data_IF_023682691057
#
_entry.id   IF_023682691057
#
_cell.length_a   1.000
_cell.length_b   1.000
_cell.length_c   1.000
_cell.angle_alpha   90.00
_cell.angle_beta   90.00
_cell.angle_gamma   90.00
#
_symmetry.space_group_name_H-M   'P 1'
#
loop_
_entity.id
_entity.type
_entity.pdbx_description
1 polymer ?
#
# COMPACT_ATOMS: atom_id res chain seq x y z
N UNK A 1 -61.66 57.05 -1.98
CA UNK A 1 -61.86 58.49 -1.39
C UNK A 1 -60.30 58.77 -1.32
N UNK A 2 -59.87 59.58 -2.25
CA UNK A 2 -58.38 60.51 -1.74
C UNK A 2 -57.20 59.62 -1.79
N UNK A 3 -56.64 59.62 -3.05
CA UNK A 3 -54.96 60.47 -3.11
C UNK A 3 -55.02 61.34 -3.03
N UNK A 4 -53.38 62.10 -2.79
CA UNK A 4 -52.91 61.83 -3.91
C UNK A 4 -51.09 62.14 -3.95
N UNK A 5 -50.77 61.99 -5.09
CA UNK A 5 -49.45 62.68 -4.74
C UNK A 5 -48.08 62.66 -3.99
N UNK A 6 -46.89 62.18 -4.40
CA UNK A 6 -46.23 63.21 -5.91
C UNK A 6 -44.48 62.48 -5.41
N UNK A 7 -43.81 61.88 -5.59
CA UNK A 7 -42.31 62.23 -6.19
C UNK A 7 -41.10 61.78 -5.88
N UNK A 8 -40.60 61.95 -7.35
CA UNK A 8 -39.66 61.55 -7.74
C UNK A 8 -38.56 61.64 -7.12
N UNK A 9 -37.00 60.67 -6.82
CA UNK A 9 -35.40 61.05 -7.15
C UNK A 9 -35.33 59.99 -7.02
N UNK A 10 -34.72 59.61 -8.46
CA UNK A 10 -33.55 58.90 -9.44
C UNK A 10 -32.21 59.50 -8.63
N UNK A 11 -31.80 58.50 -7.89
CA UNK A 11 -30.58 58.38 -7.06
C UNK A 11 -29.74 57.26 -7.86
N UNK A 12 -28.66 57.07 -9.00
CA UNK A 12 -28.11 55.70 -9.60
C UNK A 12 -27.76 55.13 -8.57
N UNK A 13 -27.83 54.08 -7.71
CA UNK A 13 -26.63 53.20 -7.61
C UNK A 13 -25.44 53.38 -8.65
N UNK A 14 -23.97 53.89 -8.39
CA UNK A 14 -22.88 53.37 -8.71
C UNK A 14 -22.65 51.86 -7.73
N UNK A 15 -21.83 50.87 -8.36
CA UNK A 15 -21.71 49.69 -8.11
C UNK A 15 -20.27 50.32 -7.89
N UNK A 16 -19.71 49.73 -6.32
CA UNK A 16 -18.62 49.52 -6.05
C UNK A 16 -17.49 48.66 -7.14
N UNK A 17 -16.55 49.08 -7.97
CA UNK A 17 -15.70 48.80 -8.30
C UNK A 17 -14.54 47.56 -7.11
N UNK A 18 -14.46 46.57 -7.04
CA UNK A 18 -13.61 45.60 -6.95
C UNK A 18 -12.07 46.27 -7.22
N UNK A 19 -11.60 46.50 -6.12
CA UNK A 19 -9.90 46.40 -5.87
C UNK A 19 -9.11 45.53 -6.74
N UNK A 20 -8.34 46.22 -7.87
CA UNK A 20 -7.74 45.20 -8.09
C UNK A 20 -6.29 45.24 -7.42
N UNK A 21 -5.51 44.05 -7.70
CA UNK A 21 -4.56 43.52 -6.73
C UNK A 21 -2.84 44.38 -7.26
N UNK A 22 -3.07 45.36 -7.85
CA UNK A 22 -2.02 45.92 -8.04
C UNK A 22 -1.57 47.55 -7.31
N UNK A 23 -2.23 47.84 -7.19
CA UNK A 23 -2.49 49.58 -5.97
C UNK A 23 -1.47 49.28 -5.09
N UNK A 24 -0.30 49.85 -5.04
CA UNK A 24 1.00 50.44 -3.79
C UNK A 24 0.09 50.96 -2.64
N UNK A 25 0.61 50.64 -1.32
CA UNK A 25 -0.87 51.12 -0.44
C UNK A 25 0.38 51.94 0.17
N UNK A 26 -0.06 53.50 -0.16
CA UNK A 26 0.09 54.50 0.64
C UNK A 26 -0.36 54.55 2.16
N UNK A 27 0.12 54.43 2.78
CA UNK A 27 0.31 54.94 4.53
C UNK A 27 0.24 56.80 4.82
N UNK A 28 -0.77 57.11 4.84
CA UNK A 28 -0.28 58.39 5.34
C UNK A 28 -0.78 58.32 6.61
N UNK A 29 0.78 59.11 7.39
CA UNK A 29 1.17 59.50 8.55
C UNK A 29 0.44 60.71 8.68
N UNK A 30 -0.51 60.93 9.52
CA UNK A 30 -0.78 62.12 9.74
C UNK A 30 0.08 62.55 11.14
N UNK A 31 1.08 63.45 10.57
CA UNK A 31 1.81 64.14 12.26
C UNK A 31 1.02 65.77 12.37
N UNK A 32 0.82 65.58 13.72
CA UNK A 32 0.19 66.57 14.68
C UNK A 32 1.49 67.45 14.95
N UNK A 33 1.13 68.71 14.47
CA UNK A 33 1.94 69.49 14.58
C UNK A 33 2.37 70.38 16.67
N UNK A 34 3.53 70.40 17.04
CA UNK A 34 4.00 70.86 18.42
C UNK A 34 5.62 71.12 17.90
N UNK A 35 5.46 73.10 18.32
CA UNK A 35 6.67 73.63 18.38
C UNK A 35 7.48 73.14 19.21
N UNK A 36 8.73 73.58 18.94
CA UNK A 36 10.21 73.28 19.89
C UNK A 36 11.44 73.49 19.56
N UNK A 37 12.08 74.21 19.57
CA UNK A 37 13.72 74.38 19.15
C UNK A 37 14.47 73.87 18.75
N UNK A 38 15.18 73.65 17.79
CA UNK A 38 16.68 73.43 17.30
C UNK A 38 17.83 73.62 17.99
N UNK A 39 18.28 72.48 18.16
CA UNK A 39 19.64 72.62 17.71
C UNK A 39 20.99 71.53 17.30
N UNK A 40 21.60 72.18 16.26
CA UNK A 40 22.45 71.65 15.59
C UNK A 40 23.53 70.17 15.16
N UNK A 41 23.30 70.65 14.05
CA UNK A 41 24.12 69.55 12.90
C UNK A 41 25.22 68.57 14.05
N UNK A 42 24.92 66.96 13.93
CA UNK A 42 25.72 66.13 13.66
C UNK A 42 25.47 65.01 12.80
N UNK A 43 25.91 64.79 11.90
CA UNK A 43 25.79 64.01 10.71
C UNK A 43 26.81 62.96 10.78
N UNK A 44 26.37 61.57 11.22
CA UNK A 44 27.08 60.77 11.05
C UNK A 44 27.56 60.07 9.67
N UNK A 45 28.84 59.27 9.37
CA UNK A 45 29.44 59.03 7.73
C UNK A 45 27.95 58.11 7.08
N UNK A 46 28.16 57.91 6.04
CA UNK A 46 26.99 57.30 5.61
C UNK A 46 28.35 55.98 5.04
N UNK A 47 27.69 54.62 5.72
CA UNK A 47 28.69 53.63 4.85
C UNK A 47 28.02 53.19 3.73
N UNK A 48 29.22 52.69 3.29
CA UNK A 48 29.10 52.51 1.61
C UNK A 48 28.30 50.98 1.63
N UNK A 49 27.29 51.35 0.86
CA UNK A 49 25.81 50.38 0.69
C UNK A 49 26.97 49.46 -0.30
N UNK A 50 26.97 47.91 0.27
CA UNK A 50 27.25 47.10 -0.67
C UNK A 50 26.47 46.21 -1.63
N UNK A 51 27.31 45.74 -2.54
CA UNK A 51 25.92 45.37 -3.80
C UNK A 51 24.84 43.84 -3.19
N UNK A 52 23.80 44.61 -2.98
CA UNK A 52 22.79 43.82 -2.54
C UNK A 52 22.56 42.67 -3.58
N UNK A 53 23.16 41.19 -3.50
CA UNK A 53 23.11 40.48 -3.99
C UNK A 53 21.50 39.77 -3.82
N UNK A 54 21.06 40.18 -4.36
CA UNK A 54 19.39 39.62 -4.46
C UNK A 54 19.50 38.09 -5.80
N UNK A 55 20.15 37.26 -5.01
CA UNK A 55 19.50 35.69 -5.58
C UNK A 55 17.81 35.34 -5.28
N UNK A 56 17.82 35.71 -6.45
CA UNK A 56 15.86 35.37 -6.69
C UNK A 56 15.91 33.78 -6.66
N UNK A 57 15.25 32.78 -5.52
CA UNK A 57 14.99 32.06 -5.80
C UNK A 57 14.95 31.32 -7.01
N UNK A 58 15.60 30.46 -7.28
CA UNK A 58 15.44 29.92 -9.04
C UNK A 58 14.16 28.94 -8.65
N UNK A 59 13.03 29.06 -9.19
CA UNK A 59 11.82 28.21 -9.02
C UNK A 59 12.18 27.49 -10.46
N UNK A 60 11.71 26.45 -10.27
CA UNK A 60 12.01 25.53 -11.38
C UNK A 60 11.03 25.60 -12.51
N UNK A 61 11.38 26.16 -13.44
CA UNK A 61 10.66 25.89 -14.81
C UNK A 61 9.55 24.99 -14.76
N UNK A 62 8.49 25.37 -14.90
CA UNK A 62 7.29 24.36 -15.32
C UNK A 62 8.17 24.15 -16.85
N UNK A 63 8.01 22.36 -17.36
CA UNK A 63 8.23 22.81 -18.21
C UNK A 63 7.22 22.81 -19.82
N UNK A 64 7.83 23.49 -20.40
CA UNK A 64 6.99 24.22 -22.35
C UNK A 64 6.25 23.00 -22.38
N UNK A 65 4.97 23.48 -23.02
CA UNK A 65 3.95 22.48 -23.05
C UNK A 65 4.65 21.95 -24.52
N UNK A 66 5.72 22.50 -25.32
CA UNK A 66 6.76 21.55 -26.30
C UNK A 66 6.79 20.51 -25.85
N UNK A 67 8.12 20.45 -24.42
CA UNK A 67 8.45 19.58 -24.03
C UNK A 67 7.99 18.25 -23.85
N UNK A 68 6.58 18.66 -23.45
CA UNK A 68 5.04 17.34 -22.74
C UNK A 68 5.32 16.68 -23.99
N UNK A 69 4.75 17.67 -25.17
CA UNK A 69 4.71 16.80 -26.82
C UNK A 69 5.92 16.43 -26.98
N UNK A 70 7.02 16.63 -26.78
CA UNK A 70 7.94 15.85 -27.16
C UNK A 70 7.97 14.52 -26.58
N UNK A 71 8.14 14.55 -24.77
CA UNK A 71 8.44 13.18 -24.03
C UNK A 71 6.82 12.64 -24.52
N UNK A 72 5.66 13.01 -25.24
CA UNK A 72 5.17 12.01 -25.55
C UNK A 72 5.13 11.82 -27.11
N UNK A 73 5.51 12.17 -27.76
CA UNK A 73 5.97 11.58 -29.03
C UNK A 73 7.20 10.34 -29.01
N UNK A 74 8.68 10.61 -27.92
CA UNK A 74 9.64 9.88 -27.38
C UNK A 74 8.51 8.31 -26.95
N UNK A 75 8.12 8.60 -25.52
CA UNK A 75 7.32 7.59 -25.33
C UNK A 75 6.37 6.99 -26.50
N UNK A 76 5.40 7.31 -27.30
CA UNK A 76 4.88 6.81 -27.87
C UNK A 76 5.47 5.77 -28.88
N UNK A 77 6.47 6.67 -29.70
CA UNK A 77 7.33 5.88 -30.99
C UNK A 77 8.16 4.79 -30.02
N UNK A 78 8.53 5.22 -28.58
CA UNK A 78 8.95 3.79 -27.76
C UNK A 78 8.27 2.42 -27.87
N UNK A 79 7.13 2.99 -27.58
CA UNK A 79 5.66 1.93 -27.17
C UNK A 79 5.68 1.32 -28.67
N UNK A 80 5.37 1.70 -29.57
CA UNK A 80 5.05 1.55 -31.02
C UNK A 80 6.19 0.62 -31.41
N UNK A 81 7.75 1.00 -31.32
CA UNK A 81 8.72 -0.04 -31.13
C UNK A 81 9.01 -1.37 -30.69
N UNK A 82 8.65 -1.17 -29.25
CA UNK A 82 8.54 -2.18 -28.29
C UNK A 82 7.66 -3.27 -28.92
N UNK A 83 6.60 -2.68 -29.09
CA UNK A 83 5.17 -3.48 -29.50
C UNK A 83 5.45 -4.13 -30.84
N UNK A 84 6.48 -3.72 -31.73
CA UNK A 84 6.71 -4.22 -33.08
C UNK A 84 7.42 -5.63 -32.67
N UNK A 85 8.74 -5.01 -32.20
CA UNK A 85 10.04 -6.13 -31.32
C UNK A 85 8.89 -7.42 -31.02
N UNK A 86 7.49 -6.86 -30.09
CA UNK A 86 7.52 -8.40 -29.53
C UNK A 86 6.39 -8.93 -30.07
N UNK A 87 5.57 -8.12 -31.17
CA UNK A 87 4.85 -8.89 -32.04
C UNK A 87 5.63 -9.67 -33.14
N UNK A 88 6.99 -9.23 -33.38
CA UNK A 88 7.84 -9.93 -34.38
C UNK A 88 8.13 -11.42 -33.69
N UNK A 89 8.83 -11.11 -32.86
CA UNK A 89 8.78 -12.55 -32.05
C UNK A 89 7.97 -13.28 -32.05
N UNK A 90 6.54 -12.58 -31.38
CA UNK A 90 5.50 -13.92 -31.32
C UNK A 90 4.91 -14.50 -32.79
N UNK A 91 5.33 -13.69 -33.56
CA UNK A 91 5.08 -14.52 -34.83
C UNK A 91 6.05 -15.01 -35.34
N UNK A 92 6.97 -14.90 -35.09
CA UNK A 92 8.52 -15.96 -35.71
C UNK A 92 8.36 -17.32 -35.09
N UNK A 93 7.89 -17.08 -33.88
CA UNK A 93 7.94 -18.45 -32.69
C UNK A 93 6.53 -19.10 -33.38
N UNK A 94 5.56 -18.47 -33.55
CA UNK A 94 4.22 -18.94 -34.27
C UNK A 94 4.78 -20.17 -35.12
N UNK A 95 5.05 -19.46 -36.36
CA UNK A 95 5.62 -19.50 -37.86
C UNK A 95 6.63 -21.14 -37.30
N UNK A 96 7.54 -20.73 -36.16
CA UNK A 96 8.65 -21.71 -36.29
C UNK A 96 8.08 -23.22 -35.49
N UNK A 97 7.13 -23.07 -34.53
CA UNK A 97 6.41 -23.97 -34.21
C UNK A 97 4.78 -24.39 -35.23
N UNK A 98 4.95 -23.87 -36.12
CA UNK A 98 3.88 -24.24 -37.62
C UNK A 98 4.30 -25.01 -38.30
N UNK A 99 5.38 -25.22 -38.67
CA UNK A 99 6.56 -25.64 -39.35
C UNK A 99 7.13 -26.92 -39.18
N UNK A 100 7.16 -27.15 -37.65
CA UNK A 100 7.22 -28.73 -36.27
C UNK A 100 5.89 -29.21 -36.38
N UNK A 101 4.97 -28.74 -36.79
CA UNK A 101 3.68 -29.33 -36.81
C UNK A 101 3.21 -29.52 -35.29
N UNK A 102 3.84 -28.35 -34.07
CA UNK A 102 3.17 -28.42 -32.96
C UNK A 102 2.70 -27.11 -32.27
N UNK A 103 1.88 -26.32 -33.28
CA UNK A 103 0.93 -25.14 -32.90
C UNK A 103 0.17 -25.42 -31.46
N UNK A 104 -0.22 -26.52 -31.08
CA UNK A 104 -1.57 -26.88 -29.91
C UNK A 104 -0.17 -26.72 -28.48
N UNK A 105 1.04 -26.83 -28.81
CA UNK A 105 2.00 -26.51 -27.87
C UNK A 105 1.75 -24.85 -27.35
N UNK A 106 2.24 -24.43 -28.50
CA UNK A 106 2.29 -22.49 -28.72
C UNK A 106 0.83 -22.15 -27.91
N UNK A 107 -0.18 -22.55 -28.58
CA UNK A 107 -1.72 -21.87 -28.14
C UNK A 107 -1.96 -21.98 -26.66
N UNK A 108 -1.37 -23.79 -26.35
CA UNK A 108 -1.99 -24.29 -24.56
C UNK A 108 -0.68 -22.92 -23.79
N UNK A 109 -0.07 -22.91 -24.13
CA UNK A 109 0.89 -22.27 -23.48
C UNK A 109 0.55 -20.67 -23.66
N UNK A 110 0.61 -19.65 -24.57
CA UNK A 110 -0.45 -18.72 -24.63
C UNK A 110 -1.43 -18.24 -23.69
N UNK A 111 -2.48 -19.84 -24.21
CA UNK A 111 -3.42 -19.74 -23.59
C UNK A 111 -3.73 -19.84 -21.41
N UNK A 112 -2.94 -20.68 -21.46
CA UNK A 112 -2.75 -20.72 -19.86
C UNK A 112 -1.85 -19.36 -19.33
N UNK A 113 -0.90 -18.75 -19.94
CA UNK A 113 -0.22 -17.99 -19.75
C UNK A 113 -1.10 -16.83 -19.35
N UNK A 114 -2.12 -16.24 -20.03
CA UNK A 114 -3.41 -15.49 -20.57
C UNK A 114 -4.01 -15.75 -19.32
N UNK A 115 -4.89 -16.93 -19.38
CA UNK A 115 -5.62 -17.49 -18.79
C UNK A 115 -5.39 -17.18 -16.81
N UNK A 116 -4.07 -17.42 -16.46
CA UNK A 116 -3.26 -17.17 -15.21
C UNK A 116 -3.75 -15.94 -14.86
N UNK A 117 -2.96 -14.93 -15.96
CA UNK A 117 -2.71 -13.63 -15.61
C UNK A 117 -4.34 -12.87 -15.40
N UNK A 118 -5.19 -13.27 -16.34
CA UNK A 118 -6.26 -12.55 -16.13
C UNK A 118 -7.33 -13.24 -15.27
N UNK A 119 -7.25 -14.67 -14.91
CA UNK A 119 -7.96 -14.81 -13.20
C UNK A 119 -7.31 -14.17 -12.31
N UNK A 120 -5.99 -14.42 -12.25
CA UNK A 120 -5.53 -13.56 -10.89
C UNK A 120 -5.72 -12.29 -10.57
N UNK A 121 -5.80 -11.44 -11.87
CA UNK A 121 -6.48 -9.75 -11.83
C UNK A 121 -7.50 -9.82 -11.55
N UNK A 122 -8.56 -10.41 -11.76
CA UNK A 122 -9.82 -10.70 -11.44
C UNK A 122 -10.27 -10.53 -9.84
N UNK A 123 -9.07 -11.84 -9.23
CA UNK A 123 -9.01 -12.38 -7.95
C UNK A 123 -8.72 -10.71 -7.26
N UNK A 124 -7.51 -9.83 -7.65
CA UNK A 124 -6.80 -9.15 -6.50
C UNK A 124 -8.20 -7.82 -6.94
N UNK A 125 -8.89 -7.91 -8.32
CA UNK A 125 -10.01 -6.60 -8.72
C UNK A 125 -11.55 -7.10 -7.57
N UNK A 126 -11.72 -8.55 -6.90
CA UNK A 126 -12.40 -9.00 -6.58
C UNK A 126 -12.01 -8.54 -5.04
N UNK A 127 -11.18 -8.93 -4.47
CA UNK A 127 -10.36 -8.84 -3.00
C UNK A 127 -10.43 -6.97 -2.68
N UNK A 128 -9.73 -5.97 -3.57
CA UNK A 128 -9.96 -4.63 -3.69
C UNK A 128 -11.50 -3.91 -3.74
N UNK A 129 -12.57 -4.43 -4.72
CA UNK A 129 -14.17 -4.20 -4.43
C UNK A 129 -14.34 -4.71 -2.84
N UNK A 130 -14.17 -5.91 -2.56
CA UNK A 130 -14.82 -6.49 -1.24
C UNK A 130 -14.20 -5.25 0.15
N UNK A 131 -12.80 -4.99 -0.18
CA UNK A 131 -12.16 -4.29 0.99
C UNK A 131 -12.86 -2.59 0.87
N UNK A 132 -13.21 -2.43 -0.63
CA UNK A 132 -13.70 -1.13 -0.30
C UNK A 132 -15.37 -1.11 -0.15
N UNK A 133 -16.11 -2.07 -0.90
CA UNK A 133 -17.47 -2.00 0.11
C UNK A 133 -17.63 -2.22 1.23
N UNK A 134 -16.98 -3.61 2.13
CA UNK A 134 -16.82 -3.07 3.27
C UNK A 134 -16.86 -2.15 4.29
N UNK A 135 -15.34 -1.25 3.60
CA UNK A 135 -15.00 -0.17 4.29
C UNK A 135 -15.96 1.05 4.03
N UNK A 136 -16.92 1.12 2.94
CA UNK A 136 -17.80 1.99 2.57
C UNK A 136 -19.16 1.63 3.41
N UNK A 137 -19.27 0.66 3.77
CA UNK A 137 -20.65 0.29 4.65
C UNK A 137 -19.99 0.44 6.24
N UNK A 138 -18.87 0.88 6.26
CA UNK A 138 -18.40 1.02 7.70
C UNK A 138 -17.89 2.34 8.21
N UNK A 139 -18.05 3.10 6.91
CA UNK A 139 -18.02 4.20 7.19
C UNK A 139 -18.88 5.34 9.00
N UNK A 140 -18.26 6.06 9.48
CA UNK A 140 -18.49 6.63 10.74
C UNK A 140 -19.46 7.66 9.97
N UNK A 141 -21.30 7.96 10.90
CA UNK A 141 -21.96 8.88 10.14
C UNK A 141 -21.12 9.92 10.16
N UNK A 142 -21.86 11.07 9.45
CA UNK A 142 -21.12 12.48 9.04
C UNK A 142 -21.12 13.04 9.95
N UNK A 143 -21.89 12.72 11.57
CA UNK A 143 -22.03 13.84 12.51
C UNK A 143 -20.20 14.09 13.33
N UNK A 144 -19.56 13.27 13.20
CA UNK A 144 -18.15 13.73 13.40
C UNK A 144 -16.94 14.02 12.15
N UNK A 145 -17.34 15.01 11.04
CA UNK A 145 -16.88 15.86 10.36
C UNK A 145 -16.08 16.39 11.11
N UNK A 146 -14.83 16.27 11.09
CA UNK A 146 -13.66 17.20 12.04
C UNK A 146 -13.55 18.56 11.43
N UNK A 147 -14.49 19.37 12.05
CA UNK A 147 -14.34 20.49 11.84
C UNK A 147 -13.54 21.33 12.79
N UNK A 148 -12.58 21.89 13.07
CA UNK A 148 -11.56 22.64 13.29
C UNK A 148 -11.93 24.11 12.87
N UNK A 149 -12.61 24.69 14.16
CA UNK A 149 -12.74 26.31 14.53
C UNK A 149 -11.50 26.86 14.63
N UNK A 150 -10.46 27.90 13.66
CA UNK A 150 -10.00 28.33 13.83
C UNK A 150 -10.03 29.71 13.68
N UNK A 151 -10.28 30.57 14.60
CA UNK A 151 -10.19 31.97 14.83
C UNK A 151 -12.00 32.26 14.61
N UNK A 152 -12.69 31.89 14.64
CA UNK A 152 -14.48 31.86 14.55
C UNK A 152 -14.80 31.25 13.16
N UNK A 153 -13.95 30.58 11.98
CA UNK A 153 -14.26 30.17 10.68
C UNK A 153 -14.34 28.35 11.09
N UNK A 154 -15.11 27.48 10.48
CA UNK A 154 -15.04 26.35 10.80
C UNK A 154 -14.46 25.81 9.56
N UNK A 155 -13.34 25.58 9.17
CA UNK A 155 -12.57 24.63 8.23
C UNK A 155 -12.90 22.89 8.18
N UNK A 156 -13.54 22.83 7.44
CA UNK A 156 -13.98 21.86 6.63
C UNK A 156 -12.55 20.82 6.92
N UNK A 157 -11.87 20.26 7.35
CA UNK A 157 -10.64 19.18 6.87
C UNK A 157 -11.17 18.16 6.06
N UNK A 158 -11.20 17.57 4.79
CA UNK A 158 -11.52 16.31 4.11
C UNK A 158 -12.74 16.77 3.64
N UNK A 159 -13.29 17.17 2.15
CA UNK A 159 -14.09 16.79 1.82
C UNK A 159 -14.02 15.01 1.69
N UNK A 160 -15.19 14.65 2.31
CA UNK A 160 -15.37 13.03 2.31
C UNK A 160 -15.57 12.46 0.81
N UNK A 161 -14.73 11.55 0.00
CA UNK A 161 -14.86 11.63 -1.20
C UNK A 161 -16.17 10.71 -0.74
N UNK A 162 -16.74 11.03 -2.22
CA UNK A 162 -18.75 10.27 -2.57
C UNK A 162 -18.31 8.73 -2.58
N UNK A 163 -19.34 8.04 -2.11
CA UNK A 163 -19.12 6.20 -1.97
C UNK A 163 -19.41 5.89 -2.94
N UNK A 164 -19.89 6.49 -4.05
CA UNK A 164 -19.83 6.35 -5.19
C UNK A 164 -18.55 6.30 -6.20
N UNK A 165 -17.65 7.60 -5.85
CA UNK A 165 -16.76 7.52 -6.43
C UNK A 165 -15.54 6.81 -5.81
N UNK A 166 -15.31 6.77 -4.73
CA UNK A 166 -14.57 5.54 -3.65
C UNK A 166 -14.44 4.28 -4.27
N UNK A 167 -15.70 3.91 -4.43
CA UNK A 167 -15.95 2.81 -5.22
C UNK A 167 -15.44 2.55 -6.64
N UNK A 168 -15.87 3.65 -7.29
CA UNK A 168 -14.97 3.30 -8.33
C UNK A 168 -13.46 3.62 -8.54
N UNK A 169 -12.74 4.49 -7.94
CA UNK A 169 -11.61 4.36 -7.85
C UNK A 169 -11.23 3.46 -7.37
N UNK A 170 -11.75 2.54 -6.41
CA UNK A 170 -11.37 1.53 -5.67
C UNK A 170 -11.13 0.33 -6.64
N UNK A 171 -12.32 0.14 -7.12
CA UNK A 171 -12.37 -0.95 -8.33
C UNK A 171 -11.10 -0.35 -9.74
N UNK A 172 -11.28 0.19 -9.85
CA UNK A 172 -10.11 1.08 -11.00
C UNK A 172 -8.74 1.02 -10.46
N UNK A 173 -8.23 1.20 -9.91
CA UNK A 173 -6.92 1.30 -8.67
C UNK A 173 -6.77 -0.62 -8.85
N UNK A 174 -7.64 -1.25 -7.71
CA UNK A 174 -7.62 -2.74 -7.96
C UNK A 174 -7.36 -3.26 -9.20
N UNK A 175 -8.04 -3.50 -10.16
CA UNK A 175 -8.01 -3.78 -11.46
C UNK A 175 -6.38 -3.19 -12.07
N UNK A 176 -5.97 -2.47 -12.10
CA UNK A 176 -4.93 -1.71 -12.19
C UNK A 176 -3.64 -2.76 -11.46
N UNK A 177 -3.42 -2.31 -10.27
CA UNK A 177 -2.81 -3.44 -9.31
C UNK A 177 -2.92 -4.73 -10.02
N UNK A 178 -4.30 -5.01 -10.29
CA UNK A 178 -4.81 -7.12 -10.73
C UNK A 178 -4.14 -7.44 -12.08
N UNK A 179 -3.98 -6.01 -13.11
CA UNK A 179 -3.06 -6.58 -14.04
C UNK A 179 -1.88 -6.53 -14.02
N UNK A 180 -1.11 -5.63 -13.39
CA UNK A 180 0.43 -5.74 -13.19
C UNK A 180 0.89 -6.81 -12.41
N UNK A 181 0.67 -7.10 -10.91
CA UNK A 181 0.84 -7.92 -10.19
C UNK A 181 0.56 -9.28 -10.92
N UNK A 182 -0.63 -9.76 -11.79
CA UNK A 182 -1.21 -10.66 -12.56
C UNK A 182 -0.17 -11.11 -13.51
N UNK A 183 0.70 -10.69 -13.72
CA UNK A 183 1.69 -10.95 -14.52
C UNK A 183 2.88 -12.08 -14.05
N UNK A 184 3.49 -11.62 -12.74
CA UNK A 184 4.22 -12.56 -11.51
C UNK A 184 4.03 -13.76 -12.14
N UNK A 185 2.24 -14.36 -12.39
CA UNK A 185 1.90 -15.74 -12.38
C UNK A 185 2.04 -16.62 -13.96
N UNK A 186 1.96 -15.29 -14.69
CA UNK A 186 2.52 -15.76 -16.17
C UNK A 186 3.85 -16.47 -16.53
N UNK A 187 4.72 -15.89 -15.27
CA UNK A 187 6.33 -16.69 -15.53
C UNK A 187 6.26 -18.17 -15.69
N UNK A 188 5.19 -18.90 -14.78
CA UNK A 188 4.98 -20.12 -13.97
C UNK A 188 3.83 -20.97 -14.65
N UNK A 189 4.00 -20.51 -15.61
CA UNK A 189 2.27 -20.98 -16.41
C UNK A 189 2.62 -22.77 -16.22
N UNK A 190 4.13 -23.46 -16.65
CA UNK A 190 4.30 -25.02 -16.38
C UNK A 190 3.64 -25.46 -15.58
N UNK A 191 4.60 -24.55 -14.34
CA UNK A 191 3.60 -25.51 -12.89
C UNK A 191 2.66 -25.85 -12.91
N UNK A 192 1.48 -25.10 -13.54
CA UNK A 192 0.27 -25.21 -13.40
C UNK A 192 -0.35 -26.47 -14.19
N UNK A 193 0.08 -26.52 -15.28
CA UNK A 193 0.32 -27.44 -16.34
C UNK A 193 0.52 -29.07 -16.03
N UNK A 194 1.86 -28.80 -15.47
CA UNK A 194 2.59 -29.78 -14.99
C UNK A 194 1.56 -30.62 -13.63
N UNK A 195 0.78 -29.88 -12.31
CA UNK A 195 0.14 -30.22 -11.76
C UNK A 195 -0.88 -30.76 -11.93
N UNK A 196 -1.62 -30.17 -12.85
CA UNK A 196 -3.16 -30.75 -13.45
C UNK A 196 -2.71 -32.16 -14.38
N UNK A 197 -1.74 -32.49 -14.80
CA UNK A 197 -0.95 -33.40 -15.79
C UNK A 197 0.16 -34.34 -15.03
N UNK A 198 -0.26 -34.51 -13.75
CA UNK A 198 0.67 -35.35 -12.91
C UNK A 198 0.58 -36.73 -13.15
N UNK A 199 1.67 -37.81 -13.02
CA UNK A 199 2.06 -38.83 -13.20
C UNK A 199 2.50 -39.49 -11.72
N UNK A 200 2.05 -40.49 -12.24
CA UNK A 200 3.05 -41.44 -10.78
C UNK A 200 4.40 -41.79 -11.20
N UNK A 201 5.14 -41.73 -10.58
CA UNK A 201 6.44 -42.67 -10.30
C UNK A 201 6.81 -43.92 -10.37
N UNK A 202 5.12 -44.48 -9.01
CA UNK A 202 5.41 -45.64 -8.51
C UNK A 202 6.51 -46.39 -7.71
N UNK A 203 7.24 -44.98 -7.36
CA UNK A 203 8.44 -44.70 -5.93
C UNK A 203 8.06 -44.01 -5.07
N UNK A 204 8.30 -44.05 -3.51
CA UNK A 204 7.74 -43.17 -2.97
C UNK A 204 9.13 -43.08 -2.03
N UNK A 205 9.12 -41.32 -1.62
CA UNK A 205 10.11 -41.11 -0.47
C UNK A 205 10.42 -41.46 0.34
N UNK A 206 11.39 -42.02 1.23
CA UNK A 206 11.50 -42.98 2.23
C UNK A 206 10.96 -42.10 3.62
N UNK A 207 10.70 -40.33 3.57
CA UNK A 207 10.92 -39.69 4.82
C UNK A 207 9.05 -39.24 5.09
N UNK A 208 8.67 -39.06 3.93
CA UNK A 208 6.92 -38.91 4.47
C UNK A 208 5.93 -40.00 3.48
N UNK A 209 6.92 -41.00 2.58
CA UNK A 209 6.11 -42.36 1.84
C UNK A 209 5.34 -41.96 0.85
N UNK A 210 5.27 -40.69 0.23
CA UNK A 210 4.77 -39.56 -1.12
C UNK A 210 5.46 -40.15 -1.86
N UNK A 211 4.54 -40.42 -3.39
CA UNK A 211 4.95 -40.57 -4.66
C UNK A 211 6.12 -39.85 -4.87
N UNK A 212 7.09 -39.93 -5.79
CA UNK A 212 8.20 -39.11 -6.48
C UNK A 212 7.49 -38.49 -7.17
N UNK A 213 6.43 -38.49 -7.80
CA UNK A 213 5.50 -37.81 -8.89
C UNK A 213 5.19 -36.62 -8.07
N UNK A 214 4.53 -36.64 -7.27
CA UNK A 214 3.98 -35.31 -6.11
C UNK A 214 5.13 -34.36 -6.26
N UNK A 215 6.65 -34.72 -5.35
CA UNK A 215 7.37 -33.22 -5.73
C UNK A 215 7.79 -32.93 -6.77
N UNK A 216 7.54 -33.35 -8.15
CA UNK A 216 8.35 -33.06 -9.59
C UNK A 216 7.13 -32.49 -10.27
N UNK A 217 5.76 -33.01 -9.73
CA UNK A 217 4.88 -32.12 -10.95
C UNK A 217 3.42 -31.30 -9.77
N UNK A 218 3.23 -31.87 -8.40
CA UNK A 218 2.13 -31.37 -7.84
C UNK A 218 2.88 -29.66 -7.09
N UNK A 219 3.74 -30.24 -6.17
CA UNK A 219 4.34 -29.71 -5.01
C UNK A 219 4.95 -28.00 -5.19
N UNK A 220 5.74 -27.71 -7.06
CA UNK A 220 5.93 -26.45 -7.37
C UNK A 220 4.27 -25.82 -7.37
N UNK A 221 3.42 -26.55 -8.47
CA UNK A 221 2.02 -25.57 -8.56
C UNK A 221 1.40 -25.20 -7.07
N UNK A 222 1.51 -26.27 -6.09
CA UNK A 222 0.45 -26.01 -4.64
C UNK A 222 1.20 -24.94 -4.57
N UNK A 223 3.13 -25.17 -4.00
CA UNK A 223 3.51 -23.70 -3.59
C UNK A 223 3.02 -22.57 -4.17
N UNK A 224 2.84 -22.17 -5.73
CA UNK A 224 3.35 -21.00 -6.48
C UNK A 224 1.25 -20.73 -6.19
N UNK A 225 0.26 -21.73 -5.96
CA UNK A 225 -1.31 -21.52 -5.32
C UNK A 225 -1.07 -20.67 -4.42
N UNK A 226 -0.65 -21.15 -3.18
CA UNK A 226 -0.13 -20.94 -2.22
C UNK A 226 0.68 -19.20 -1.76
N UNK A 227 1.46 -19.15 -2.24
CA UNK A 227 2.15 -17.88 -3.13
C UNK A 227 1.05 -16.81 -3.31
N UNK A 228 0.50 -17.11 -4.29
CA UNK A 228 -0.60 -16.39 -4.85
C UNK A 228 -1.62 -15.74 -3.69
N UNK A 229 -2.33 -17.28 -3.25
CA UNK A 229 -3.25 -16.67 -1.99
C UNK A 229 -2.77 -16.13 -0.78
N UNK A 230 -1.32 -16.17 -0.40
CA UNK A 230 -1.02 -14.93 0.26
C UNK A 230 -0.50 -13.62 -0.16
N UNK A 231 -0.22 -13.69 -1.64
CA UNK A 231 -0.32 -12.41 -2.14
C UNK A 231 -1.58 -11.39 -2.61
N UNK A 232 -2.72 -12.82 -2.26
CA UNK A 232 -4.17 -11.71 -2.50
C UNK A 232 -4.75 -11.11 -1.03
N UNK A 233 -4.11 -12.19 0.26
CA UNK A 233 -4.50 -11.60 1.25
C UNK A 233 -3.68 -10.48 1.80
N UNK A 234 -2.70 -10.34 1.41
CA UNK A 234 -1.56 -9.31 1.89
C UNK A 234 -2.68 -7.76 0.81
N UNK A 235 -2.62 -8.09 -0.59
CA UNK A 235 -3.38 -7.10 -1.32
C UNK A 235 -4.45 -6.63 -0.17
N UNK A 236 -5.72 -7.65 0.29
CA UNK A 236 -6.69 -7.32 0.99
C UNK A 236 -6.20 -6.42 2.16
N UNK A 237 -5.71 -6.91 3.01
CA UNK A 237 -4.79 -5.60 3.91
C UNK A 237 -4.42 -4.50 3.29
N UNK A 238 -3.68 -4.20 2.44
CA UNK A 238 -3.25 -2.87 1.59
C UNK A 238 -4.46 -2.41 1.05
N UNK A 239 -5.34 -2.69 0.63
CA UNK A 239 -6.88 -2.14 -0.01
C UNK A 239 -7.85 -1.82 1.31
N UNK A 240 -7.99 -2.99 1.97
CA UNK A 240 -8.54 -2.76 3.38
C UNK A 240 -8.38 -1.29 4.48
N UNK A 241 -6.82 -0.56 4.67
CA UNK A 241 -6.25 0.28 5.14
C UNK A 241 -6.41 1.82 4.10
N UNK A 242 -6.04 1.28 2.76
CA UNK A 242 -6.23 2.11 1.46
C UNK A 242 -7.63 2.93 1.94
N UNK A 243 -8.76 1.82 2.00
CA UNK A 243 -9.91 2.58 1.83
C UNK A 243 -10.72 2.64 3.10
N UNK A 244 -10.19 2.32 4.33
CA UNK A 244 -10.55 2.88 5.42
C UNK A 244 -9.91 4.34 5.79
N UNK A 245 -8.21 4.76 5.24
CA UNK A 245 -8.01 5.66 5.13
C UNK A 245 -9.00 7.26 4.05
N UNK A 246 -9.46 6.80 2.96
CA UNK A 246 -10.27 7.44 2.27
C UNK A 246 -11.77 7.73 2.47
N UNK A 247 -12.12 6.65 3.55
CA UNK A 247 -13.88 6.75 3.89
C UNK A 247 -13.50 7.17 5.03
N UNK A 248 -11.96 7.70 5.85
CA UNK A 248 -12.36 7.95 7.45
C UNK A 248 -12.52 7.44 8.57
N UNK A 249 -12.39 6.42 8.27
CA UNK A 249 -12.38 4.75 8.92
C UNK A 249 -10.92 4.85 10.03
N UNK A 250 -10.08 5.01 9.30
CA UNK A 250 -8.45 5.83 9.90
C UNK A 250 -8.34 7.07 9.76
N UNK A 251 -8.14 7.70 10.99
CA UNK A 251 -8.10 9.46 10.98
C UNK A 251 -6.56 9.33 11.26
N UNK A 252 -5.23 10.49 10.79
CA UNK A 252 -4.54 11.10 11.66
C UNK A 252 -4.43 12.38 11.84
N UNK A 253 -4.66 12.77 13.11
CA UNK A 253 -5.08 14.12 13.84
C UNK A 253 -3.54 14.41 14.27
N UNK A 254 -3.70 15.90 13.50
CA UNK A 254 -2.47 16.69 14.14
C UNK A 254 -2.84 16.94 15.99
N UNK A 255 -1.54 16.78 16.78
CA UNK A 255 -1.97 16.74 17.95
C UNK A 255 -2.35 18.24 18.32
N UNK A 256 -3.33 18.60 18.43
CA UNK A 256 -3.80 19.47 18.95
C UNK A 256 -4.70 19.78 20.25
N UNK A 257 -3.83 20.39 21.28
CA UNK A 257 -4.83 20.15 22.54
C UNK A 257 -4.25 18.64 23.33
N UNK A 258 -3.31 17.94 22.99
CA UNK A 258 -2.96 16.79 23.64
C UNK A 258 -3.58 15.45 23.51
N UNK A 259 -4.24 15.69 22.26
CA UNK A 259 -5.15 14.81 21.71
C UNK A 259 -4.43 13.46 20.44
N UNK A 260 -4.44 12.10 21.04
CA UNK A 260 -3.71 11.61 20.22
C UNK A 260 -3.29 11.52 18.46
N UNK A 261 -2.44 11.07 17.84
CA UNK A 261 -2.41 11.20 16.32
C UNK A 261 -3.19 10.00 15.20
N UNK A 262 -3.60 8.61 16.25
CA UNK A 262 -4.02 8.32 15.64
C UNK A 262 -5.73 7.49 16.43
N UNK A 263 -6.60 7.22 15.53
CA UNK A 263 -8.00 6.89 15.76
C UNK A 263 -8.28 6.03 14.62
N UNK A 264 -8.62 4.87 15.11
CA UNK A 264 -9.02 3.50 13.88
C UNK A 264 -10.16 3.46 14.09
N UNK A 265 -11.45 3.06 13.60
CA UNK A 265 -12.52 3.01 13.79
C UNK A 265 -13.03 1.35 14.02
N UNK A 266 -13.84 0.75 14.96
CA UNK A 266 -13.71 -0.64 15.32
C UNK A 266 -14.02 -1.93 14.56
N UNK A 267 -14.61 -1.07 13.26
CA UNK A 267 -15.06 -1.91 11.77
C UNK A 267 -13.99 -2.24 11.09
N UNK A 268 -12.92 -0.75 11.21
CA UNK A 268 -11.71 -1.29 9.95
C UNK A 268 -10.63 -2.10 11.10
N UNK A 269 -10.37 -1.75 12.32
CA UNK A 269 -9.72 -3.18 13.51
C UNK A 269 -9.95 -4.16 13.00
N UNK A 270 -11.76 -4.76 12.89
CA UNK A 270 -11.86 -5.85 12.52
C UNK A 270 -11.46 -6.88 11.59
N UNK A 271 -11.90 -5.60 10.28
CA UNK A 271 -11.34 -6.21 8.43
C UNK A 271 -9.70 -6.03 8.53
N UNK A 272 -9.03 -5.50 9.03
CA UNK A 272 -7.76 -5.74 9.01
C UNK A 272 -6.94 -6.74 9.88
N UNK A 273 -7.65 -7.08 10.72
CA UNK A 273 -7.06 -8.09 11.93
C UNK A 273 -7.28 -9.52 11.38
N UNK A 274 -8.62 -9.34 10.48
CA UNK A 274 -9.17 -10.62 9.55
C UNK A 274 -8.16 -11.11 8.99
N UNK A 275 -8.15 -10.38 8.05
CA UNK A 275 -7.20 -10.11 6.67
C UNK A 275 -5.59 -10.35 7.44
N UNK A 276 -5.13 -9.62 8.21
CA UNK A 276 -4.02 -10.01 8.66
C UNK A 276 -3.86 -11.64 9.32
N UNK A 277 -4.70 -11.87 10.09
CA UNK A 277 -4.67 -13.78 10.61
C UNK A 277 -5.16 -14.08 9.14
N UNK A 278 -5.87 -14.32 8.20
CA UNK A 278 -5.46 -15.30 7.17
C UNK A 278 -4.53 -15.14 6.26
N UNK A 279 -3.51 -13.90 6.13
CA UNK A 279 -2.61 -14.34 5.84
C UNK A 279 -1.06 -14.66 6.58
N UNK A 280 -1.65 -14.95 7.56
CA UNK A 280 -0.76 -15.43 8.52
C UNK A 280 -0.70 -16.86 8.73
N UNK A 281 -2.37 -17.28 8.11
CA UNK A 281 -2.49 -18.72 7.63
C UNK A 281 -2.07 -19.10 6.71
N UNK A 282 -2.22 -18.53 5.87
CA UNK A 282 -2.03 -18.89 4.04
C UNK A 282 0.23 -19.20 4.58
N UNK A 283 0.51 -18.33 5.12
CA UNK A 283 1.72 -18.05 5.22
C UNK A 283 2.03 -19.16 5.83
N UNK A 284 2.24 -19.66 6.90
CA UNK A 284 2.35 -20.68 8.01
C UNK A 284 1.70 -22.18 6.86
N UNK A 285 0.84 -22.14 5.97
CA UNK A 285 0.56 -23.30 5.27
C UNK A 285 1.86 -23.44 3.99
N UNK A 286 2.01 -22.21 3.86
CA UNK A 286 3.69 -22.02 2.73
C UNK A 286 4.46 -22.46 2.74
N UNK A 287 4.98 -22.46 4.18
CA UNK A 287 6.10 -22.86 5.49
C UNK A 287 5.93 -24.66 5.63
N UNK A 288 4.64 -25.24 5.75
CA UNK A 288 4.47 -26.52 5.90
C UNK A 288 4.94 -27.34 4.19
N UNK A 289 4.51 -26.35 3.23
CA UNK A 289 4.57 -26.98 2.28
C UNK A 289 5.96 -27.07 1.81
N UNK A 290 6.75 -25.98 2.07
CA UNK A 290 7.86 -26.05 1.87
C UNK A 290 9.03 -26.97 2.93
N UNK A 291 8.32 -27.43 3.80
CA UNK A 291 8.74 -29.03 4.04
C UNK A 291 9.22 -29.57 3.40
N UNK A 292 7.94 -30.08 2.08
CA UNK A 292 8.37 -31.32 1.39
C UNK A 292 9.33 -30.94 0.41
N UNK A 293 9.72 -29.20 -0.18
CA UNK A 293 10.74 -29.32 -1.07
C UNK A 293 12.38 -29.26 -0.62
N UNK A 294 11.98 -29.49 0.54
CA UNK A 294 13.68 -29.75 0.96
C UNK A 294 14.54 -31.21 0.69
N UNK A 295 13.35 -31.96 0.62
CA UNK A 295 13.79 -33.04 -0.46
C UNK A 295 14.67 -33.23 -1.54
N UNK A 296 14.04 -32.12 -2.18
CA UNK A 296 14.52 -32.20 -3.69
C UNK A 296 15.31 -31.24 -4.06
N UNK A 297 15.69 -30.17 -2.98
CA UNK A 297 17.03 -29.00 -2.98
C UNK A 297 18.14 -29.31 -3.44
N UNK A 298 18.44 -28.97 -4.08
CA UNK A 298 20.57 -29.01 -4.74
C UNK A 298 20.97 -28.14 -3.55
N UNK A 299 21.80 -28.75 -3.09
CA UNK A 299 22.86 -28.87 -2.09
C UNK A 299 24.07 -28.57 -2.88
N UNK A 300 25.19 -28.36 -1.99
CA UNK A 300 26.45 -27.91 -2.49
C UNK A 300 27.32 -29.32 -2.45
N UNK A 301 26.70 -30.39 -2.32
CA UNK A 301 27.50 -31.43 -2.16
C UNK A 301 26.63 -32.90 -3.11
N UNK A 302 25.33 -32.73 -2.64
CA UNK A 302 24.28 -33.74 -2.88
C UNK A 302 23.01 -33.14 -2.80
N UNK A 303 22.06 -33.41 -4.14
CA UNK A 303 20.98 -33.36 -4.16
C UNK A 303 19.98 -34.43 -3.73
N UNK A 304 18.70 -33.59 -2.10
CA UNK A 304 18.17 -33.81 -1.60
C UNK A 304 18.36 -33.50 0.29
N UNK A 305 17.65 -34.34 0.65
CA UNK A 305 17.76 -33.88 2.28
C UNK A 305 18.96 -34.40 2.91
N UNK A 306 19.84 -33.76 3.64
CA UNK A 306 20.58 -34.04 4.77
C UNK A 306 20.04 -34.66 5.91
N UNK A 307 21.10 -35.42 6.70
CA UNK A 307 20.36 -35.07 8.07
C UNK A 307 20.17 -34.33 8.68
N UNK A 308 20.78 -33.21 9.14
CA UNK A 308 20.56 -31.90 9.43
C UNK A 308 19.36 -31.95 8.79
N UNK A 309 19.02 -31.77 7.84
CA UNK A 309 17.94 -31.29 6.90
C UNK A 309 16.12 -31.88 7.59
N UNK A 310 16.65 -33.21 7.63
CA UNK A 310 15.45 -34.43 8.48
C UNK A 310 15.49 -34.19 9.80
N UNK A 311 16.71 -33.86 10.61
CA UNK A 311 16.37 -34.05 12.28
C UNK A 311 16.24 -32.42 12.95
N UNK A 312 16.85 -31.84 11.76
CA UNK A 312 16.30 -30.33 12.16
C UNK A 312 15.44 -29.39 11.49
N UNK A 313 15.99 -29.31 10.24
CA UNK A 313 15.09 -28.29 9.50
C UNK A 313 13.98 -28.73 9.12
N UNK A 314 13.22 -29.73 9.14
CA UNK A 314 12.12 -30.27 9.12
C UNK A 314 11.35 -29.62 9.91
N UNK A 315 11.82 -30.64 11.76
CA UNK A 315 10.78 -30.35 12.40
C UNK A 315 11.20 -28.81 12.92
N UNK A 316 11.97 -28.02 13.14
CA UNK A 316 11.69 -26.42 12.68
C UNK A 316 10.64 -25.91 11.98
N UNK A 317 10.81 -26.47 10.90
CA UNK A 317 9.72 -25.64 10.18
C UNK A 317 8.47 -26.09 10.45
N UNK A 318 7.94 -26.95 10.80
CA UNK A 318 6.46 -27.49 11.19
C UNK A 318 6.57 -26.77 12.62
N UNK A 319 7.40 -26.61 13.22
CA UNK A 319 7.18 -25.62 14.37
C UNK A 319 6.95 -23.98 14.08
N UNK A 320 7.89 -23.38 13.49
CA UNK A 320 7.81 -22.25 12.70
C UNK A 320 6.52 -21.85 12.20
N UNK A 321 6.00 -23.33 11.34
CA UNK A 321 4.52 -22.46 11.02
C UNK A 321 3.36 -22.76 11.68
N UNK A 322 3.40 -23.51 13.01
CA UNK A 322 2.56 -23.44 14.17
C UNK A 322 2.96 -21.90 14.71
N UNK A 323 4.10 -21.57 15.19
CA UNK A 323 4.35 -20.50 15.61
C UNK A 323 4.05 -19.23 14.73
N UNK A 324 4.09 -18.92 13.63
CA UNK A 324 3.60 -18.24 12.41
C UNK A 324 1.77 -18.03 12.60
N UNK A 325 1.52 -19.37 12.94
CA UNK A 325 -0.26 -19.23 12.91
C UNK A 325 -0.32 -18.84 13.82
N UNK A 326 0.10 -19.21 15.03
CA UNK A 326 -0.21 -18.54 16.49
C UNK A 326 -0.07 -17.18 16.71
N UNK A 327 1.32 -16.70 15.95
CA UNK A 327 1.43 -15.17 16.07
C UNK A 327 0.08 -14.36 15.19
N UNK A 328 -0.65 -14.85 14.36
CA UNK A 328 -1.24 -14.66 13.23
C UNK A 328 -2.50 -14.28 14.13
N UNK A 329 -2.78 -15.06 15.27
CA UNK A 329 -4.23 -15.29 16.29
C UNK A 329 -3.90 -14.17 16.71
N UNK A 330 -2.86 -14.32 17.93
CA UNK A 330 -2.79 -13.46 18.77
C UNK A 330 -2.75 -11.58 18.15
N UNK A 331 -1.55 -11.54 17.31
CA UNK A 331 -1.95 -10.26 16.81
C UNK A 331 -2.99 -9.87 16.00
N UNK A 332 -4.02 -10.54 15.18
CA UNK A 332 -5.29 -10.66 14.80
C UNK A 332 -6.60 -10.02 15.49
N UNK A 333 -6.14 -10.77 16.68
CA UNK A 333 -7.44 -10.58 17.96
C UNK A 333 -6.92 -9.44 18.63
N UNK A 334 -5.88 -9.05 18.97
CA UNK A 334 -4.99 -7.63 19.19
C UNK A 334 -5.46 -6.64 18.36
N UNK A 335 -5.23 -6.54 17.36
CA UNK A 335 -5.77 -5.14 16.35
C UNK A 335 -7.41 -5.12 16.51
N UNK A 336 -8.34 -6.27 16.42
CA UNK A 336 -9.12 -6.55 16.63
C UNK A 336 -9.94 -5.43 17.79
N UNK A 337 -9.11 -5.83 19.22
CA UNK A 337 -9.60 -5.64 20.64
C UNK A 337 -8.60 -4.48 21.01
N UNK A 338 -8.08 -4.02 20.75
CA UNK A 338 -6.89 -2.97 21.32
C UNK A 338 -7.90 -1.75 20.90
N UNK A 339 -8.48 -1.29 22.15
CA UNK A 339 -9.21 0.09 22.46
C UNK A 339 -7.97 1.68 22.50
N UNK A 340 -6.60 1.27 23.00
CA UNK A 340 -5.66 2.61 22.40
C UNK A 340 -5.60 2.73 20.86
N UNK A 341 -6.20 2.46 19.94
CA UNK A 341 -6.32 2.86 18.57
C UNK A 341 -8.00 3.10 18.53
N UNK A 342 -8.65 3.67 19.32
CA UNK A 342 -9.89 4.55 19.64
C UNK A 342 -9.39 6.37 19.83
N UNK A 343 -8.50 6.54 20.28
CA UNK A 343 -8.43 7.81 20.45
C UNK A 343 -9.06 9.11 21.21
N UNK A 344 -9.58 8.06 22.40
CA UNK A 344 -10.05 8.84 23.43
C UNK A 344 -9.98 9.44 24.35
N UNK A 345 -8.56 8.92 25.03
CA UNK A 345 -8.21 9.66 26.25
C UNK A 345 -6.66 10.45 25.72
N UNK A 346 -6.47 11.20 27.31
CA UNK A 346 -5.30 12.71 27.08
C UNK A 346 -4.05 11.63 26.70
N UNK A 347 -3.15 12.32 26.16
CA UNK A 347 -1.59 11.96 25.50
C UNK A 347 -0.97 11.31 26.62
N UNK A 348 -0.54 12.14 27.70
CA UNK A 348 -0.20 11.40 28.98
C UNK A 348 -0.61 9.83 29.50
N UNK A 349 -1.88 10.03 29.47
CA UNK A 349 -2.36 8.51 30.13
C UNK A 349 -2.53 7.77 28.74
N UNK A 350 -2.14 7.82 27.76
CA UNK A 350 -2.27 7.03 26.44
C UNK A 350 -0.82 6.43 26.39
N UNK A 351 0.34 7.58 26.99
CA UNK A 351 1.53 6.76 26.87
C UNK A 351 1.89 5.17 27.47
N UNK A 352 1.23 5.60 28.94
CA UNK A 352 1.44 4.07 29.97
C UNK A 352 -0.06 3.30 29.32
N UNK A 353 -1.40 3.96 28.09
CA UNK A 353 -1.93 2.63 28.36
C UNK A 353 -1.41 2.24 26.62
N UNK A 354 -0.76 3.04 25.89
CA UNK A 354 -0.32 2.25 24.87
C UNK A 354 1.19 1.49 24.97
N UNK A 355 1.75 2.08 26.12
CA UNK A 355 3.23 0.86 26.32
C UNK A 355 2.33 -0.58 27.15
N UNK A 356 1.52 -0.46 27.76
CA UNK A 356 1.01 -1.74 28.41
C UNK A 356 0.11 -2.27 27.31
N UNK A 357 -0.75 -2.01 26.40
CA UNK A 357 -1.25 -2.44 25.31
C UNK A 357 -0.22 -3.20 24.39
N UNK A 358 0.54 -2.17 23.81
CA UNK A 358 1.72 -3.29 23.12
C UNK A 358 2.45 -3.77 23.62
N UNK A 359 2.45 -4.43 25.54
CA UNK A 359 3.20 -5.11 25.59
C UNK A 359 3.21 -6.82 24.73
N UNK A 360 1.73 -7.29 24.24
CA UNK A 360 1.27 -8.55 24.19
C UNK A 360 1.70 -8.90 22.65
N UNK A 361 1.62 -7.38 21.72
CA UNK A 361 2.45 -8.07 20.33
C UNK A 361 3.88 -8.11 20.02
N UNK A 362 4.50 -7.43 21.23
CA UNK A 362 5.55 -6.95 21.33
C UNK A 362 6.33 -8.30 22.31
N UNK A 363 5.95 -8.39 22.66
CA UNK A 363 6.27 -9.82 23.47
C UNK A 363 6.16 -11.42 22.96
N UNK A 364 4.87 -11.20 22.24
CA UNK A 364 4.81 -12.45 21.02
C UNK A 364 5.45 -12.10 19.72
N UNK A 365 5.99 -10.66 19.07
CA UNK A 365 6.80 -10.41 18.26
C UNK A 365 8.33 -11.06 18.55
N UNK A 366 8.73 -10.71 20.07
CA UNK A 366 10.19 -10.94 20.58
C UNK A 366 10.43 -12.06 20.54
N UNK A 367 9.24 -12.97 21.15
CA UNK A 367 9.15 -14.11 21.59
C UNK A 367 9.48 -15.05 20.72
N UNK A 368 8.66 -14.67 19.57
CA UNK A 368 8.67 -16.29 18.19
C UNK A 368 10.11 -15.12 17.28
N UNK A 369 10.55 -14.18 17.15
CA UNK A 369 12.26 -14.11 16.65
C UNK A 369 13.25 -14.77 17.13
N UNK A 370 13.31 -14.60 19.31
CA UNK A 370 14.18 -15.44 19.71
C UNK A 370 13.96 -16.94 19.16
N UNK A 371 12.67 -17.45 19.85
CA UNK A 371 12.44 -18.60 19.24
C UNK A 371 13.11 -19.21 17.95
N UNK A 372 12.90 -18.92 17.02
CA UNK A 372 13.32 -18.80 15.58
C UNK A 372 14.83 -18.73 14.99
N UNK A 373 15.22 -17.90 16.20
CA UNK A 373 16.90 -17.46 15.86
C UNK A 373 17.27 -19.32 16.65
N UNK A 374 16.81 -19.45 17.87
CA UNK A 374 17.43 -20.54 18.74
C UNK A 374 17.49 -21.59 17.57
N UNK A 375 15.79 -22.12 17.29
CA UNK A 375 15.60 -22.78 15.92
C UNK A 375 16.66 -23.38 14.67
N UNK A 376 16.44 -22.01 14.14
CA UNK A 376 17.10 -22.25 13.11
C UNK A 376 18.87 -21.88 12.74
N UNK A 377 19.33 -21.74 14.10
CA UNK A 377 20.70 -21.34 13.89
C UNK A 377 21.29 -22.21 15.27
N UNK A 378 20.87 -22.38 16.46
CA UNK A 378 21.57 -22.73 17.32
C UNK A 378 21.30 -24.32 17.48
N UNK A 379 19.99 -24.61 17.00
CA UNK A 379 19.72 -26.63 16.98
C UNK A 379 20.76 -27.33 15.70
N UNK A 380 20.47 -26.53 14.38
CA UNK A 380 21.42 -27.15 13.57
C UNK A 380 22.75 -27.63 13.52
N UNK A 381 23.07 -26.33 14.19
CA UNK A 381 24.77 -26.06 14.85
C UNK A 381 25.13 -27.12 16.19
N UNK A 382 24.11 -27.46 16.99
CA UNK A 382 24.65 -28.37 18.06
C UNK A 382 24.27 -29.49 17.50
N UNK A 383 23.19 -30.37 16.51
CA UNK A 383 23.34 -31.40 16.28
C UNK A 383 24.60 -31.79 15.35
N UNK A 384 24.93 -30.65 14.65
CA UNK A 384 26.85 -30.86 13.87
C UNK A 384 27.71 -31.24 15.22
N UNK A 385 27.68 -30.77 16.27
CA UNK A 385 28.27 -30.89 17.29
C UNK A 385 28.67 -32.05 18.00
N UNK A 386 27.57 -32.97 18.71
CA UNK A 386 27.66 -33.32 19.12
C UNK A 386 27.51 -35.12 18.18
N UNK A 387 27.91 -35.11 16.84
CA UNK A 387 27.68 -36.42 16.24
C UNK A 387 29.22 -36.69 15.71
#
# INVERSE_FOLDING_TARGET
MFDPEGGSNRAGRQNPRKPSNDDPIILNVETDGGDGPQPSSNVPPKRPSGPRITSKPNRPRKPSNGSKIFIGVVLALAIVIGLFFALAQFVTDVMWYSQLGFQSVIWTQLGTRVGLWLAYAVLIAAVGFISATLAIWARPDAADGSTIRVNGDTIEIGKSVSSKSARRIAVVISLIVGLVFGSQFNANWSEILLMFNSQSFGTKDPQFGIDNGFYVFVLPGLKLIMSAVSLLLLAGIIFSIVTHVLMGGIRITMPVNGHGLFRITKRARRQIGIWLMLNMFAWAANQVLGVFSHLTEEGSRITGATYTTVNATIPVTFIMAAITAILGVILGLWIMKSHTLEGSAPIAARASEALKAWKVPTVAIASAIVVSLVLTVAWPVLLQRFR
#
